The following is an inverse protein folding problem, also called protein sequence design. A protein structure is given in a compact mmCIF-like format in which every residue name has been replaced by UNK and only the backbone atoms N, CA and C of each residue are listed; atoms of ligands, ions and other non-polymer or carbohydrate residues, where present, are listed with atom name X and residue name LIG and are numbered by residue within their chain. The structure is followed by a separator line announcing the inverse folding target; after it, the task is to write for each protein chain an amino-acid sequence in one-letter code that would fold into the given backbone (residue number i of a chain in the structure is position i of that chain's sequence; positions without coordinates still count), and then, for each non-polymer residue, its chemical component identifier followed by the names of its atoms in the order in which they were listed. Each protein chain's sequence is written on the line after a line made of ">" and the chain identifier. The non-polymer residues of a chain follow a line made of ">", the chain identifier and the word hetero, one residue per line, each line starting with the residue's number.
data_IF_777556717097
#
_entry.id   IF_777556717097
#
_cell.length_a   1.000
_cell.length_b   1.000
_cell.length_c   1.000
_cell.angle_alpha   90.00
_cell.angle_beta   90.00
_cell.angle_gamma   90.00
#
_symmetry.space_group_name_H-M   'P 1'
#
loop_
_entity.id
_entity.type
_entity.pdbx_description
1 polymer ?
#
# COMPACT_ATOMS: atom_id res chain seq x y z
N UNK A 1 -19.49 51.92 74.29
CA UNK A 1 -20.63 50.33 74.70
C UNK A 1 -21.26 50.62 73.13
N UNK A 2 -20.64 49.50 72.26
CA UNK A 2 -21.73 48.26 71.52
C UNK A 2 -20.41 47.15 70.76
N UNK A 3 -20.10 46.16 71.44
CA UNK A 3 -19.47 44.91 70.89
C UNK A 3 -19.29 44.91 69.21
N UNK A 4 -18.68 43.74 68.15
CA UNK A 4 -18.86 42.99 67.94
C UNK A 4 -17.43 42.83 66.79
N UNK A 5 -17.18 41.41 67.02
CA UNK A 5 -15.88 40.90 66.20
C UNK A 5 -16.72 40.05 65.21
N UNK A 6 -16.38 39.69 63.95
CA UNK A 6 -15.28 38.71 63.38
C UNK A 6 -14.84 38.78 62.03
N UNK A 7 -13.60 38.23 62.32
CA UNK A 7 -12.70 37.54 60.74
C UNK A 7 -13.09 38.12 58.91
N UNK A 8 -11.99 38.62 58.85
CA UNK A 8 -11.81 37.77 57.26
C UNK A 8 -10.91 37.66 56.45
N UNK A 9 -10.21 36.81 56.09
CA UNK A 9 -9.43 36.26 55.37
C UNK A 9 -8.34 36.99 54.37
N UNK A 10 -7.71 37.29 54.14
CA UNK A 10 -6.99 37.39 52.62
C UNK A 10 -5.20 37.00 52.49
N UNK A 11 -5.19 35.88 51.78
CA UNK A 11 -4.18 35.73 50.81
C UNK A 11 -2.63 36.11 51.03
N UNK A 12 -1.56 35.59 50.60
CA UNK A 12 -1.38 34.57 49.48
C UNK A 12 -0.01 33.28 49.72
N UNK A 13 -0.67 32.31 50.09
CA UNK A 13 0.54 31.38 49.57
C UNK A 13 1.79 31.56 48.46
N UNK A 14 2.94 30.85 49.30
CA UNK A 14 4.01 30.38 49.05
C UNK A 14 4.35 30.02 47.59
N UNK A 15 5.22 30.76 47.01
CA UNK A 15 6.06 30.11 45.84
C UNK A 15 6.41 28.80 45.92
N UNK A 16 5.53 27.76 45.63
CA UNK A 16 5.42 26.66 45.39
C UNK A 16 6.19 26.50 43.71
N UNK A 17 7.90 26.66 43.82
CA UNK A 17 8.16 26.34 42.23
C UNK A 17 8.25 24.67 42.20
N UNK A 18 7.22 24.62 41.62
CA UNK A 18 6.77 23.18 41.32
C UNK A 18 8.20 22.94 39.68
N UNK A 19 9.07 22.51 40.40
CA UNK A 19 10.15 21.80 39.20
C UNK A 19 9.21 20.65 39.07
N UNK A 20 8.81 20.98 37.80
CA UNK A 20 9.01 19.75 36.28
C UNK A 20 10.04 19.33 36.44
N UNK A 21 10.31 17.91 36.95
CA UNK A 21 11.53 17.29 36.82
C UNK A 21 11.33 16.80 35.45
N UNK A 22 11.76 17.49 34.59
CA UNK A 22 12.06 17.29 32.90
C UNK A 22 12.88 15.63 33.50
N UNK A 23 11.87 14.55 33.40
CA UNK A 23 12.35 13.21 33.03
C UNK A 23 13.76 13.22 32.17
N UNK A 24 15.26 12.77 32.42
CA UNK A 24 16.33 12.98 31.84
C UNK A 24 15.86 12.25 30.35
N UNK A 25 15.45 12.73 29.11
CA UNK A 25 14.84 11.65 28.31
C UNK A 25 16.54 10.73 27.79
N UNK A 26 16.63 9.65 28.41
CA UNK A 26 17.83 8.98 27.62
C UNK A 26 17.80 8.45 26.56
N UNK A 27 18.94 7.94 26.27
CA UNK A 27 18.81 7.71 24.65
C UNK A 27 19.83 6.11 25.05
N UNK A 28 19.06 5.01 24.20
CA UNK A 28 20.15 4.16 24.30
C UNK A 28 20.20 3.31 23.60
N UNK A 29 21.40 2.60 23.45
CA UNK A 29 22.22 2.03 21.95
C UNK A 29 21.29 0.92 21.74
N UNK A 30 21.05 0.30 20.65
CA UNK A 30 20.33 -0.82 20.35
C UNK A 30 20.85 -1.13 18.92
N UNK A 31 20.04 -2.60 17.96
CA UNK A 31 20.19 -2.72 16.77
C UNK A 31 18.56 -3.18 16.21
N UNK A 32 19.02 -2.51 14.51
CA UNK A 32 17.60 -3.13 13.82
C UNK A 32 18.20 -4.31 13.31
N UNK A 33 17.48 -5.74 13.67
CA UNK A 33 17.83 -6.72 12.64
C UNK A 33 16.63 -6.73 11.24
N UNK A 34 17.54 -7.86 10.66
CA UNK A 34 16.50 -7.72 9.53
C UNK A 34 15.20 -8.33 9.80
N UNK A 35 14.25 -7.80 9.17
CA UNK A 35 12.66 -8.50 9.30
C UNK A 35 12.23 -8.80 7.88
N UNK A 36 11.62 -8.90 7.74
CA UNK A 36 10.44 -9.07 6.37
C UNK A 36 9.90 -8.15 6.11
N UNK A 37 10.56 -7.43 5.07
CA UNK A 37 10.35 -6.07 4.44
C UNK A 37 11.12 -5.07 4.65
N UNK A 38 12.03 -5.52 5.33
CA UNK A 38 13.46 -4.51 5.58
C UNK A 38 14.47 -5.59 6.52
N UNK A 39 15.03 -6.07 5.23
CA UNK A 39 16.74 -6.87 5.10
C UNK A 39 17.59 -6.19 5.21
N UNK A 40 18.00 -5.06 6.03
CA UNK A 40 19.28 -4.51 6.69
C UNK A 40 19.40 -4.43 7.90
N UNK A 41 20.45 -4.45 8.40
CA UNK A 41 21.03 -4.81 9.97
C UNK A 41 22.00 -3.56 9.95
N UNK A 42 21.56 -2.79 11.20
CA UNK A 42 22.48 -1.79 11.49
C UNK A 42 22.12 -0.97 13.03
N UNK A 43 22.86 -0.92 13.29
CA UNK A 43 23.20 -0.01 14.96
C UNK A 43 21.84 1.04 15.17
N UNK A 44 21.57 1.16 16.16
CA UNK A 44 20.39 2.42 16.74
C UNK A 44 20.84 3.20 17.60
N UNK A 45 20.39 4.13 17.60
CA UNK A 45 20.12 5.18 18.85
C UNK A 45 18.89 5.75 19.17
N UNK A 46 18.16 4.94 20.08
CA UNK A 46 16.89 5.13 20.21
C UNK A 46 16.32 5.90 21.44
N UNK A 47 15.34 6.74 21.32
CA UNK A 47 14.23 7.85 22.10
C UNK A 47 13.12 7.01 22.35
N UNK A 48 12.74 6.72 23.89
CA UNK A 48 10.85 6.46 23.84
C UNK A 48 10.38 7.68 24.65
N UNK A 49 9.10 7.53 23.65
CA UNK A 49 8.20 8.74 24.46
C UNK A 49 7.16 8.06 24.45
N UNK A 50 5.92 9.69 24.59
CA UNK A 50 4.73 8.64 24.82
C UNK A 50 3.95 7.63 23.93
N UNK A 51 4.08 6.09 23.69
CA UNK A 51 3.26 5.79 22.47
C UNK A 51 3.87 5.38 21.37
N UNK A 52 5.16 6.03 21.91
CA UNK A 52 6.31 5.84 20.05
C UNK A 52 7.58 5.97 20.65
N UNK A 53 8.49 4.67 19.56
CA UNK A 53 9.98 4.89 20.06
C UNK A 53 10.73 5.30 18.93
N UNK A 54 11.25 6.06 19.11
CA UNK A 54 12.26 6.74 17.56
C UNK A 54 13.22 6.45 17.84
N UNK A 55 13.93 5.69 16.85
CA UNK A 55 15.57 4.88 16.63
C UNK A 55 15.94 5.49 15.72
N UNK A 56 17.36 6.06 15.69
CA UNK A 56 18.02 6.62 14.61
C UNK A 56 19.61 5.60 14.07
N UNK A 57 19.67 5.61 12.83
CA UNK A 57 20.68 5.20 12.24
C UNK A 57 21.99 5.49 13.15
N UNK A 58 23.42 4.79 13.96
CA UNK A 58 24.27 5.08 14.35
C UNK A 58 25.38 5.83 12.99
N UNK A 59 24.89 5.34 12.15
CA UNK A 59 25.47 6.14 10.69
C UNK A 59 24.77 7.56 10.37
N UNK A 60 25.53 8.42 10.70
CA UNK A 60 24.27 10.09 10.74
C UNK A 60 23.95 10.09 12.10
N UNK A 61 24.22 9.54 13.00
CA UNK A 61 23.50 10.03 14.59
C UNK A 61 24.00 11.43 14.84
N UNK A 62 22.96 12.03 15.14
CA UNK A 62 23.04 13.45 16.00
C UNK A 62 21.95 13.57 16.88
N UNK A 63 22.44 14.01 18.20
CA UNK A 63 21.59 13.67 19.53
C UNK A 63 20.44 14.49 19.31
N UNK A 64 21.08 16.17 18.57
CA UNK A 64 19.82 17.17 18.12
C UNK A 64 18.21 16.89 17.53
N UNK A 65 19.52 16.31 16.58
CA UNK A 65 18.42 15.57 14.94
C UNK A 65 17.41 14.40 15.44
N UNK A 66 18.10 13.37 16.02
CA UNK A 66 16.90 12.60 16.73
C UNK A 66 16.16 12.99 17.83
N UNK A 67 16.36 14.15 18.89
CA UNK A 67 15.32 14.72 19.39
C UNK A 67 14.03 15.61 18.92
N UNK A 68 14.49 16.32 17.64
CA UNK A 68 13.83 17.24 17.55
C UNK A 68 12.84 16.29 16.13
N UNK A 69 13.32 15.47 15.25
CA UNK A 69 12.90 14.17 14.84
C UNK A 69 11.53 13.18 15.84
N UNK A 70 11.73 12.64 16.60
CA UNK A 70 11.20 12.23 18.06
C UNK A 70 10.10 13.06 17.96
N UNK A 71 10.38 13.98 18.52
CA UNK A 71 9.22 15.11 18.94
C UNK A 71 8.16 15.59 17.86
N UNK A 72 8.63 16.09 16.45
CA UNK A 72 7.63 15.85 15.30
C UNK A 72 6.91 14.70 15.36
N UNK A 73 7.09 13.27 15.22
CA UNK A 73 7.18 12.08 15.17
C UNK A 73 5.64 11.81 16.77
N UNK A 74 6.08 12.02 17.61
CA UNK A 74 5.05 12.29 18.58
C UNK A 74 3.93 12.82 18.28
N UNK A 75 4.07 14.15 17.94
CA UNK A 75 3.01 15.34 17.70
C UNK A 75 2.55 14.44 16.71
N UNK A 76 2.64 13.97 15.65
CA UNK A 76 2.00 13.47 14.22
C UNK A 76 0.88 12.26 14.52
N UNK A 77 1.92 11.72 15.35
CA UNK A 77 1.09 10.35 16.41
C UNK A 77 -0.05 10.61 17.13
N UNK A 78 0.33 11.96 17.71
CA UNK A 78 -0.92 12.48 18.70
C UNK A 78 -1.67 12.48 17.80
N UNK A 79 -1.77 13.35 16.57
CA UNK A 79 -3.02 13.77 16.14
C UNK A 79 -3.34 12.75 14.80
N UNK A 80 -3.22 12.08 14.59
CA UNK A 80 -3.40 10.65 14.00
C UNK A 80 -4.43 9.88 15.53
N UNK A 81 -3.76 9.80 16.56
CA UNK A 81 -4.65 8.75 17.34
C UNK A 81 -5.57 10.06 18.29
N UNK A 82 -5.49 11.41 17.65
CA UNK A 82 -6.96 11.83 18.37
C UNK A 82 -8.06 11.80 17.56
N UNK A 83 -7.77 11.40 16.42
CA UNK A 83 -8.81 10.55 15.57
C UNK A 83 -9.09 9.31 15.52
N UNK A 84 -7.74 8.52 15.37
CA UNK A 84 -8.24 7.49 15.26
C UNK A 84 -8.25 6.82 16.70
N UNK A 85 -7.99 6.93 17.75
CA UNK A 85 -7.68 6.31 19.04
C UNK A 85 -6.70 5.83 19.54
N UNK A 86 -6.65 5.22 20.21
CA UNK A 86 -5.32 4.47 20.86
C UNK A 86 -4.52 3.86 19.62
N UNK A 87 -3.23 3.31 19.22
CA UNK A 87 -2.97 2.73 17.96
C UNK A 87 -2.99 1.15 18.52
N UNK A 88 -3.18 0.09 17.97
CA UNK A 88 -3.26 -1.29 17.81
C UNK A 88 -2.04 -1.88 18.44
N UNK A 89 -1.10 -1.08 18.41
CA UNK A 89 0.57 -2.01 18.67
C UNK A 89 1.54 -0.26 19.04
N UNK A 90 2.48 -0.72 19.82
CA UNK A 90 3.51 0.62 20.01
C UNK A 90 4.01 0.76 18.96
N UNK A 91 3.89 1.55 18.32
CA UNK A 91 4.70 2.60 17.04
C UNK A 91 6.66 2.75 16.96
N UNK A 92 7.12 1.92 16.13
CA UNK A 92 8.48 2.12 16.30
C UNK A 92 9.05 2.78 15.06
N UNK A 93 9.57 3.65 15.37
CA UNK A 93 10.09 4.66 14.06
C UNK A 93 11.70 4.61 13.71
N UNK A 94 12.14 4.15 12.70
CA UNK A 94 13.84 3.78 12.32
C UNK A 94 13.98 5.31 11.04
N UNK A 95 15.20 6.25 11.63
CA UNK A 95 15.34 7.23 10.96
C UNK A 95 16.72 6.70 10.11
N UNK A 96 16.42 6.40 8.93
CA UNK A 96 17.92 5.52 8.29
C UNK A 96 18.27 6.94 7.75
N UNK A 97 19.56 6.68 6.91
CA UNK A 97 20.42 7.78 5.66
C UNK A 97 19.41 7.91 4.59
N UNK A 98 19.08 6.87 4.12
CA UNK A 98 18.54 6.20 2.84
C UNK A 98 17.53 5.05 3.15
N UNK A 99 15.98 4.85 2.75
CA UNK A 99 15.02 3.38 2.85
C UNK A 99 15.11 2.91 1.58
N UNK A 100 15.27 1.68 1.64
CA UNK A 100 15.31 0.24 1.00
C UNK A 100 14.80 0.78 -0.65
N UNK A 101 13.28 1.16 -0.37
CA UNK A 101 12.45 1.50 -1.60
C UNK A 101 13.08 3.22 -2.07
N UNK A 102 13.68 4.08 -0.90
CA UNK A 102 13.56 5.07 -1.46
C UNK A 102 12.78 5.86 -0.98
N UNK A 103 11.29 5.57 -0.37
CA UNK A 103 10.09 6.39 0.46
C UNK A 103 10.36 5.65 1.43
N UNK A 104 9.25 6.26 1.93
CA UNK A 104 8.54 6.46 3.50
C UNK A 104 8.05 4.52 3.35
N UNK A 105 7.77 3.81 4.43
CA UNK A 105 7.57 2.36 4.27
C UNK A 105 7.67 1.65 5.71
N UNK A 106 6.41 0.76 5.75
CA UNK A 106 5.88 0.14 7.01
C UNK A 106 6.35 -1.09 6.55
N UNK A 107 7.16 -1.88 7.57
CA UNK A 107 7.48 -3.10 7.48
C UNK A 107 7.42 -3.75 9.07
N UNK A 108 6.90 -5.18 9.28
CA UNK A 108 6.27 -5.66 10.40
C UNK A 108 6.28 -5.10 11.22
N UNK A 109 5.13 -3.92 11.16
CA UNK A 109 4.96 -2.94 11.70
C UNK A 109 5.93 -1.83 12.23
N UNK A 110 7.04 -1.28 11.65
CA UNK A 110 8.02 -0.73 12.21
C UNK A 110 7.60 0.61 10.78
N UNK A 111 7.80 1.12 11.01
CA UNK A 111 8.34 2.69 9.71
C UNK A 111 9.74 3.09 10.09
N UNK A 112 10.14 3.04 8.47
CA UNK A 112 11.15 2.95 7.89
C UNK A 112 10.82 4.49 7.18
N UNK A 113 12.07 5.37 7.60
CA UNK A 113 11.85 6.65 6.78
C UNK A 113 13.22 7.52 6.91
N UNK A 114 13.33 8.45 6.01
CA UNK A 114 14.75 9.61 6.42
C UNK A 114 14.40 10.58 7.31
N UNK A 115 15.19 11.40 8.12
CA UNK A 115 14.82 12.45 8.30
C UNK A 115 14.51 13.67 8.16
N UNK A 116 15.03 13.78 6.65
CA UNK A 116 13.96 14.62 5.62
C UNK A 116 12.49 14.28 5.35
N UNK A 117 12.08 12.91 5.48
CA UNK A 117 10.45 12.46 5.39
C UNK A 117 9.65 12.97 6.54
N UNK A 118 10.45 13.10 7.84
CA UNK A 118 9.68 13.53 8.80
C UNK A 118 9.80 15.07 9.19
N UNK A 119 10.53 15.48 8.21
CA UNK A 119 10.33 17.32 8.29
C UNK A 119 9.43 17.56 7.31
N UNK A 120 9.30 16.87 6.04
CA UNK A 120 8.06 17.02 5.30
C UNK A 120 6.87 16.83 5.30
N UNK A 121 7.07 15.69 6.02
CA UNK A 121 5.79 15.06 6.92
C UNK A 121 5.20 14.06 5.40
N UNK A 122 5.97 13.35 4.88
CA UNK A 122 5.91 12.64 3.93
C UNK A 122 5.84 11.05 3.88
N UNK A 123 6.44 10.66 5.56
CA UNK A 123 6.64 10.01 6.36
C UNK A 123 4.80 9.52 6.98
N UNK A 124 4.29 10.11 7.00
CA UNK A 124 2.72 10.14 7.74
C UNK A 124 1.85 9.01 7.74
N UNK A 125 1.41 8.91 6.13
CA UNK A 125 0.68 7.71 5.44
C UNK A 125 1.55 6.10 6.02
N UNK A 126 3.31 6.30 6.16
CA UNK A 126 3.61 5.06 6.82
C UNK A 126 3.33 5.12 8.14
N UNK A 127 3.35 6.44 9.13
CA UNK A 127 3.17 6.57 10.19
C UNK A 127 1.61 6.06 10.66
N UNK A 128 0.42 6.17 10.07
CA UNK A 128 -0.99 6.16 9.87
C UNK A 128 -0.99 4.48 9.64
N UNK A 129 -0.66 4.26 8.74
CA UNK A 129 -0.78 2.57 8.40
C UNK A 129 0.07 1.63 9.61
N UNK A 130 1.27 1.92 10.53
CA UNK A 130 2.34 1.31 11.70
C UNK A 130 1.01 1.49 12.78
N UNK A 131 0.37 2.65 13.01
CA UNK A 131 0.12 3.05 14.10
C UNK A 131 -1.79 1.98 14.04
N UNK A 132 -2.42 1.80 12.89
CA UNK A 132 -3.80 0.95 12.55
C UNK A 132 -3.70 0.15 11.69
N UNK A 133 -2.72 -0.32 11.36
CA UNK A 133 -2.32 -1.80 10.72
C UNK A 133 -3.03 -1.68 9.38
N UNK A 134 -3.54 -0.56 9.09
CA UNK A 134 -4.50 -0.74 7.57
C UNK A 134 -4.08 -1.16 6.60
N UNK A 135 -4.68 -2.30 5.80
CA UNK A 135 -4.30 -2.94 5.23
C UNK A 135 -4.50 -2.73 3.36
N UNK A 136 -4.89 -1.61 3.62
CA UNK A 136 -4.39 -1.22 2.29
C UNK A 136 -3.47 0.69 2.54
N UNK A 137 -3.20 0.75 1.15
CA UNK A 137 -2.54 2.08 1.29
C UNK A 137 -3.25 3.56 1.31
N UNK A 138 -4.31 3.06 0.73
CA UNK A 138 -5.13 4.26 0.36
C UNK A 138 -6.08 4.89 1.38
N UNK A 139 -5.84 3.85 2.84
CA UNK A 139 -6.54 4.22 4.03
C UNK A 139 -5.36 4.85 4.77
N UNK A 140 -4.52 4.47 4.73
CA UNK A 140 -3.30 5.09 5.41
C UNK A 140 -2.87 6.60 5.04
N UNK A 141 -2.65 6.74 3.20
CA UNK A 141 -2.73 7.51 2.99
C UNK A 141 -3.99 8.64 2.94
N UNK A 142 -5.20 8.41 3.08
CA UNK A 142 -6.59 9.19 3.41
C UNK A 142 -6.77 9.70 4.78
N UNK A 143 -6.08 9.02 5.71
CA UNK A 143 -6.29 9.24 7.11
C UNK A 143 -4.95 10.23 7.37
N UNK A 144 -3.65 10.22 7.00
CA UNK A 144 -2.82 11.28 6.89
C UNK A 144 -3.13 12.59 5.93
N UNK A 145 -3.64 12.03 5.26
CA UNK A 145 -4.18 13.40 4.50
C UNK A 145 -5.37 14.15 5.52
N UNK A 146 -6.68 13.81 5.65
CA UNK A 146 -7.04 14.15 6.27
C UNK A 146 -6.78 14.85 7.51
N UNK A 147 -5.83 14.58 8.18
CA UNK A 147 -5.46 14.73 9.53
C UNK A 147 -4.39 16.50 9.31
N UNK A 148 -3.67 16.28 7.79
CA UNK A 148 -2.63 17.08 8.06
C UNK A 148 -2.63 17.88 6.52
N UNK A 149 -3.43 17.77 5.87
CA UNK A 149 -3.48 18.68 4.31
C UNK A 149 -4.54 19.15 4.43
N UNK A 150 -4.93 20.21 3.94
CA UNK A 150 -5.95 21.09 3.60
C UNK A 150 -7.19 20.65 2.98
N UNK A 151 -8.14 20.96 3.08
CA UNK A 151 -9.75 20.37 2.93
C UNK A 151 -9.61 20.32 1.08
N UNK A 152 -10.26 19.12 0.98
CA UNK A 152 -10.44 18.65 -0.66
C UNK A 152 -10.86 20.12 -1.43
N UNK A 153 -10.56 20.37 -2.76
CA UNK A 153 -10.89 21.21 -3.47
C UNK A 153 -12.02 20.59 -4.40
N UNK A 154 -13.52 19.91 -3.92
CA UNK A 154 -14.35 19.33 -4.25
C UNK A 154 -14.94 19.47 -5.94
N UNK A 155 -14.84 20.35 -6.76
CA UNK A 155 -15.23 20.48 -7.95
C UNK A 155 -13.82 20.06 -8.32
N UNK A 156 -12.92 20.67 -8.28
CA UNK A 156 -11.35 19.67 -9.22
C UNK A 156 -11.25 18.60 -9.26
N UNK A 157 -11.49 17.95 -8.18
CA UNK A 157 -11.65 16.38 -7.75
C UNK A 157 -12.60 15.87 -8.48
N UNK A 158 -13.80 16.21 -8.39
CA UNK A 158 -15.24 15.57 -9.40
C UNK A 158 -15.00 15.85 -10.63
N UNK A 159 -14.89 17.09 -11.05
CA UNK A 159 -13.94 17.12 -12.76
C UNK A 159 -12.84 16.09 -13.03
N UNK A 160 -12.52 16.12 -12.20
CA UNK A 160 -10.97 14.99 -12.47
C UNK A 160 -11.60 13.60 -12.71
N UNK A 161 -12.40 13.17 -11.79
CA UNK A 161 -13.49 11.84 -11.77
C UNK A 161 -14.53 11.65 -12.89
N UNK A 162 -14.43 12.29 -12.99
CA UNK A 162 -15.90 12.03 -14.46
C UNK A 162 -14.88 11.91 -15.74
N UNK A 163 -14.06 12.04 -16.12
CA UNK A 163 -13.18 11.73 -17.06
C UNK A 163 -13.02 10.38 -17.63
N UNK A 164 -13.20 9.55 -18.37
CA UNK A 164 -12.79 7.74 -18.05
C UNK A 164 -10.89 7.36 -18.06
N UNK A 165 -10.38 8.14 -18.62
CA UNK A 165 -9.40 7.93 -18.45
C UNK A 165 -8.64 8.03 -17.07
N UNK A 166 -9.25 9.12 -16.44
CA UNK A 166 -8.46 9.73 -15.03
C UNK A 166 -9.48 9.20 -13.90
N UNK A 167 -10.48 8.78 -14.29
CA UNK A 167 -11.44 8.29 -13.08
C UNK A 167 -11.27 7.10 -12.31
N UNK A 168 -10.49 6.28 -12.84
CA UNK A 168 -9.93 5.05 -12.77
C UNK A 168 -9.51 5.21 -11.16
N UNK A 169 -8.94 6.10 -10.61
CA UNK A 169 -8.25 6.51 -9.53
C UNK A 169 -8.90 6.54 -8.27
N UNK A 170 -10.42 6.34 -8.44
CA UNK A 170 -11.37 5.86 -7.67
C UNK A 170 -11.61 4.42 -7.85
N UNK A 171 -10.82 3.81 -8.42
CA UNK A 171 -10.42 1.81 -7.82
C UNK A 171 -9.97 2.17 -6.37
N UNK A 172 -9.10 3.36 -5.82
CA UNK A 172 -7.86 3.13 -5.07
C UNK A 172 -6.60 2.40 -5.19
N UNK A 173 -6.04 1.49 -6.39
CA UNK A 173 -5.34 0.73 -6.31
C UNK A 173 -3.93 1.70 -6.34
N UNK A 174 -3.24 0.84 -5.50
CA UNK A 174 -1.85 1.00 -5.01
C UNK A 174 -0.79 1.93 -5.67
N UNK A 175 -0.94 1.74 -6.93
CA UNK A 175 -0.21 2.73 -8.26
C UNK A 175 -0.28 3.54 -8.42
N UNK A 176 -1.54 4.28 -8.01
CA UNK A 176 -1.76 5.82 -8.12
C UNK A 176 -1.23 6.60 -6.82
N UNK A 177 -0.58 6.00 -5.71
CA UNK A 177 -0.27 6.95 -5.22
C UNK A 177 1.19 6.63 -5.57
N UNK A 178 1.88 5.89 -6.10
CA UNK A 178 3.42 6.03 -6.41
C UNK A 178 3.73 6.98 -7.59
N UNK A 179 5.04 7.60 -6.68
CA UNK A 179 5.14 8.35 -8.13
C UNK A 179 6.30 7.29 -9.21
N UNK A 180 6.87 6.64 -8.77
CA UNK A 180 6.77 5.42 -10.03
C UNK A 180 6.23 5.29 -10.92
N UNK A 181 4.80 5.21 -10.98
CA UNK A 181 4.17 4.63 -11.80
C UNK A 181 2.66 6.27 -11.82
N UNK A 182 2.95 6.90 -11.14
CA UNK A 182 1.77 7.88 -11.24
C UNK A 182 2.89 8.91 -10.92
N UNK A 183 2.62 9.99 -12.28
CA UNK A 183 2.57 11.56 -12.52
C UNK A 183 2.30 12.52 -11.37
N UNK A 184 2.61 13.53 -10.91
CA UNK A 184 2.21 14.46 -9.82
C UNK A 184 1.02 14.79 -9.49
N UNK A 185 0.36 14.79 -10.67
CA UNK A 185 -1.25 14.92 -10.85
C UNK A 185 -1.79 14.15 -10.55
N UNK A 186 -1.78 12.97 -10.94
CA UNK A 186 -2.17 11.68 -10.91
C UNK A 186 -2.35 11.21 -9.10
N UNK A 187 -0.87 11.81 -8.53
CA UNK A 187 -0.69 11.19 -7.22
C UNK A 187 -1.55 12.04 -6.47
N UNK A 188 -1.49 13.08 -6.67
CA UNK A 188 -2.54 14.35 -6.53
C UNK A 188 -3.67 14.04 -6.05
N UNK A 189 -4.55 13.58 -7.12
CA UNK A 189 -6.00 13.35 -7.14
C UNK A 189 -6.11 12.30 -6.29
N UNK A 190 -5.40 11.10 -6.41
CA UNK A 190 -5.59 10.04 -5.70
C UNK A 190 -5.51 10.33 -4.30
N UNK A 191 -4.62 11.06 -3.50
CA UNK A 191 -4.20 11.51 -2.52
C UNK A 191 -5.76 12.14 -1.83
N UNK A 192 -6.17 13.02 -2.66
CA UNK A 192 -7.51 14.04 -2.53
C UNK A 192 -8.69 13.35 -2.68
N UNK A 193 -8.46 11.86 -3.25
CA UNK A 193 -9.83 10.66 -3.52
C UNK A 193 -9.72 10.01 -2.30
N UNK A 194 -8.94 10.04 -1.48
CA UNK A 194 -8.53 8.71 -0.45
C UNK A 194 -8.95 9.92 0.53
N UNK A 195 -8.71 11.47 0.86
CA UNK A 195 -8.64 11.99 1.87
C UNK A 195 -10.30 12.19 1.83
N UNK A 196 -10.91 12.80 0.96
CA UNK A 196 -12.55 13.25 1.04
C UNK A 196 -13.48 11.55 1.25
N UNK A 197 -12.93 10.43 0.85
CA UNK A 197 -13.77 9.14 1.02
C UNK A 197 -13.12 9.35 2.80
N UNK A 198 -11.97 9.30 3.42
CA UNK A 198 -11.89 9.43 4.38
C UNK A 198 -12.68 10.02 5.64
N UNK A 199 -12.64 11.65 4.69
CA UNK A 199 -13.60 12.54 5.62
C UNK A 199 -14.90 11.63 5.68
N UNK A 200 -15.49 11.11 4.84
CA UNK A 200 -16.78 10.88 4.85
C UNK A 200 -16.78 9.49 5.33
N UNK A 201 -15.75 8.55 5.63
CA UNK A 201 -16.07 7.64 6.41
C UNK A 201 -16.12 8.00 8.04
N UNK A 202 -15.04 8.67 8.21
CA UNK A 202 -14.94 8.95 9.80
C UNK A 202 -15.92 10.26 9.97
N UNK A 203 -16.37 10.93 9.47
CA UNK A 203 -17.43 11.85 9.88
C UNK A 203 -19.08 11.55 10.00
N UNK A 204 -19.43 10.59 9.21
CA UNK A 204 -20.75 9.48 9.13
C UNK A 204 -20.86 8.44 10.20
N UNK A 205 -19.63 7.82 9.94
CA UNK A 205 -19.64 6.01 10.10
C UNK A 205 -18.81 6.03 12.00
N UNK A 206 -17.97 6.71 11.62
CA UNK A 206 -17.07 7.01 12.53
C UNK A 206 -15.70 6.26 11.94
N UNK A 207 -14.41 6.39 13.25
CA UNK A 207 -13.05 5.67 12.91
C UNK A 207 -13.54 4.01 12.77
N UNK A 208 -14.14 3.31 13.51
CA UNK A 208 -13.62 2.10 13.75
C UNK A 208 -14.42 1.39 12.25
N UNK A 209 -15.06 2.32 11.85
CA UNK A 209 -16.21 2.03 10.41
C UNK A 209 -14.92 1.44 9.58
N UNK A 210 -14.78 3.12 9.47
CA UNK A 210 -13.32 3.31 8.47
C UNK A 210 -11.84 2.48 8.19
N UNK A 211 -12.29 1.99 9.60
CA UNK A 211 -10.81 1.18 10.10
C UNK A 211 -10.71 -0.29 8.78
N UNK A 212 -12.50 -0.77 9.45
CA UNK A 212 -12.91 -2.06 8.82
C UNK A 212 -13.22 -2.03 7.89
N UNK A 213 -12.79 -0.68 6.29
CA UNK A 213 -13.09 -1.22 5.03
C UNK A 213 -11.88 -2.06 4.71
N UNK A 214 -12.20 -3.16 3.90
CA UNK A 214 -11.21 -4.16 2.99
C UNK A 214 -12.04 -3.77 1.91
N UNK A 215 -12.87 -3.63 0.80
CA UNK A 215 -13.43 -3.45 -0.38
C UNK A 215 -13.12 -1.38 -0.10
N UNK A 216 -11.99 -1.32 -1.29
CA UNK A 216 -12.08 0.23 -1.56
C UNK A 216 -13.45 0.30 -2.52
N UNK A 217 -14.31 -0.53 -3.34
CA UNK A 217 -15.57 -0.32 -4.04
C UNK A 217 -16.55 -0.23 -2.84
N UNK A 218 -16.69 -0.78 -1.74
CA UNK A 218 -17.71 -0.03 -1.37
C UNK A 218 -17.28 1.23 -0.49
N UNK A 219 -16.22 1.58 0.03
CA UNK A 219 -15.44 2.72 0.41
C UNK A 219 -16.29 3.85 -0.68
N UNK A 220 -16.20 3.75 -1.71
CA UNK A 220 -15.88 4.41 -2.97
C UNK A 220 -18.10 4.79 -3.62
N UNK A 221 -18.33 3.73 -3.31
CA UNK A 221 -20.20 3.76 -3.79
C UNK A 221 -20.55 4.93 -3.20
N UNK A 222 -20.50 4.89 -1.45
CA UNK A 222 -21.34 5.76 -0.66
C UNK A 222 -20.75 6.57 -0.37
N UNK A 223 -19.68 7.39 -0.75
CA UNK A 223 -19.35 8.04 -0.74
C UNK A 223 -19.69 8.94 -2.52
N UNK A 224 -19.19 8.44 -3.10
CA UNK A 224 -19.99 9.15 -4.51
C UNK A 224 -21.15 9.14 -4.71
N UNK A 225 -21.85 8.41 -3.72
CA UNK A 225 -23.54 8.96 -3.84
C UNK A 225 -23.74 10.42 -2.99
N UNK A 226 -22.83 10.42 -1.80
CA UNK A 226 -23.34 12.03 -1.31
C UNK A 226 -22.35 12.81 -2.47
N UNK A 227 -21.32 12.87 -2.71
CA UNK A 227 -20.58 14.01 -3.84
C UNK A 227 -21.30 13.71 -5.23
N UNK A 228 -22.62 12.71 -5.27
CA UNK A 228 -23.20 12.83 -6.55
C UNK A 228 -22.18 12.97 -7.60
N UNK A 229 -21.23 11.60 -7.80
CA UNK A 229 -20.25 11.66 -8.85
C UNK A 229 -20.43 10.21 -8.80
N UNK A 230 -20.71 9.94 -10.74
CA UNK A 230 -20.98 8.91 -10.99
C UNK A 230 -19.80 7.72 -10.43
N UNK A 231 -19.92 6.83 -10.10
CA UNK A 231 -19.40 5.69 -9.80
C UNK A 231 -19.01 4.94 -11.61
N UNK A 232 -16.81 5.35 -11.35
CA UNK A 232 -16.29 4.44 -12.45
C UNK A 232 -16.69 3.41 -13.08
N UNK A 233 -17.37 2.93 -14.09
CA UNK A 233 -17.40 2.01 -14.74
C UNK A 233 -15.75 1.05 -14.22
N UNK A 234 -15.91 0.19 -13.97
CA UNK A 234 -14.42 -0.59 -13.22
C UNK A 234 -14.20 -2.11 -14.55
N UNK A 235 -12.86 -1.97 -14.46
CA UNK A 235 -13.10 -3.27 -15.81
C UNK A 235 -13.15 -4.88 -15.05
N UNK A 236 -13.21 -5.37 -15.75
CA UNK A 236 -13.65 -6.87 -16.04
C UNK A 236 -12.49 -7.41 -15.02
N UNK A 237 -12.07 -7.91 -13.79
CA UNK A 237 -11.05 -8.22 -13.13
C UNK A 237 -11.05 -7.58 -11.70
N UNK A 238 -11.30 -6.21 -12.03
CA UNK A 238 -11.43 -5.20 -10.73
C UNK A 238 -11.60 -5.66 -9.90
N UNK A 239 -12.36 -6.42 -9.23
CA UNK A 239 -12.54 -6.92 -7.63
C UNK A 239 -11.04 -7.69 -7.36
N UNK A 240 -10.71 -8.79 -8.32
CA UNK A 240 -9.63 -9.37 -7.44
C UNK A 240 -8.15 -8.28 -7.42
N UNK A 241 -7.68 -7.46 -8.46
CA UNK A 241 -7.30 -6.07 -8.49
C UNK A 241 -7.37 -5.53 -7.22
N UNK A 242 -8.54 -5.32 -6.38
CA UNK A 242 -8.31 -4.53 -5.14
C UNK A 242 -8.21 -5.40 -4.37
N UNK A 243 -7.86 -6.92 -4.32
CA UNK A 243 -7.76 -7.55 -3.35
C UNK A 243 -6.27 -7.28 -3.13
N UNK A 244 -4.97 -6.88 -4.01
CA UNK A 244 -3.66 -6.80 -3.96
C UNK A 244 -3.32 -5.70 -3.12
N UNK A 245 -2.56 -5.47 -2.20
CA UNK A 245 -1.85 -4.84 -1.60
C UNK A 245 -0.37 -4.88 -2.23
N UNK A 246 0.20 -3.93 -1.47
CA UNK A 246 1.45 -2.91 -1.66
C UNK A 246 2.55 -3.62 -0.83
N UNK A 247 3.79 -4.53 -1.25
CA UNK A 247 4.93 -4.68 -0.19
C UNK A 247 5.94 -3.89 -1.21
N UNK A 248 6.84 -4.48 -0.45
CA UNK A 248 8.34 -3.71 -0.81
C UNK A 248 9.86 -5.11 -0.47
N UNK A 249 10.05 -6.02 -1.17
CA UNK A 249 10.85 -7.40 -0.57
C UNK A 249 12.09 -6.86 -1.62
N UNK A 250 12.75 -7.61 -1.07
CA UNK A 250 14.44 -7.64 -1.67
C UNK A 250 14.98 -6.66 -2.41
N UNK A 251 15.89 -5.99 -2.42
CA UNK A 251 16.70 -5.01 -3.73
C UNK A 251 16.08 -3.87 -4.21
N UNK A 252 15.16 -3.60 -3.35
CA UNK A 252 14.02 -2.67 -3.27
C UNK A 252 12.66 -2.73 -4.88
N UNK A 253 12.68 -4.29 -5.04
CA UNK A 253 11.25 -4.37 -5.92
C UNK A 253 10.07 -4.15 -5.49
N UNK A 254 9.13 -3.09 -5.96
CA UNK A 254 8.20 -3.09 -5.42
C UNK A 254 7.28 -4.63 -5.79
N UNK A 255 6.25 -5.06 -4.91
CA UNK A 255 5.32 -6.54 -5.00
C UNK A 255 3.74 -5.95 -4.67
N UNK A 256 3.40 -6.31 -5.45
CA UNK A 256 1.72 -6.57 -5.67
C UNK A 256 0.74 -7.93 -5.40
N UNK A 257 0.40 -8.32 -3.92
CA UNK A 257 0.36 -9.64 -3.74
C UNK A 257 -1.23 -9.43 -1.96
N UNK A 258 -1.79 -10.48 -2.81
CA UNK A 258 -3.39 -10.48 -1.55
C UNK A 258 -3.87 -10.93 -2.07
N UNK A 259 -4.23 -11.36 -3.63
CA UNK A 259 -5.64 -12.30 -3.59
C UNK A 259 -5.34 -13.96 -3.97
N UNK A 260 -4.19 -14.13 -3.01
CA UNK A 260 -3.81 -16.03 -3.19
C UNK A 260 -3.41 -16.62 -4.25
N UNK A 261 -3.19 -15.87 -5.45
CA UNK A 261 -2.98 -16.07 -6.66
C UNK A 261 -2.07 -15.61 -7.73
N UNK A 262 -1.57 -14.97 -7.41
CA UNK A 262 -0.20 -13.81 -8.24
C UNK A 262 0.16 -13.10 -7.56
N UNK A 263 1.46 -13.22 -7.52
CA UNK A 263 2.37 -12.03 -6.77
C UNK A 263 3.31 -11.52 -7.97
N UNK A 264 2.87 -10.12 -8.10
CA UNK A 264 3.31 -9.29 -9.26
C UNK A 264 4.84 -8.58 -9.00
N UNK A 265 6.19 -8.76 -9.46
CA UNK A 265 7.10 -7.97 -8.92
C UNK A 265 6.82 -6.95 -9.89
N UNK A 266 7.19 -5.75 -9.15
CA UNK A 266 6.90 -4.77 -10.32
C UNK A 266 7.80 -4.23 -10.53
N UNK A 267 8.45 -3.77 -12.10
CA UNK A 267 9.22 -2.45 -12.11
C UNK A 267 8.17 -1.54 -13.45
N UNK A 268 8.66 0.07 -13.53
CA UNK A 268 8.23 0.74 -14.90
C UNK A 268 8.94 0.00 -15.99
N UNK A 269 7.67 -0.63 -16.98
CA UNK A 269 8.14 -0.76 -18.48
C UNK A 269 7.77 -0.06 -19.63
N UNK A 270 8.79 -0.66 -20.48
CA UNK A 270 8.15 0.49 -21.95
C UNK A 270 6.78 -0.17 -22.72
N UNK A 271 6.83 -1.21 -21.92
CA UNK A 271 5.08 -1.35 -22.65
C UNK A 271 4.06 -1.72 -21.29
N UNK A 272 4.29 -1.09 -20.11
CA UNK A 272 3.46 -0.30 -19.18
C UNK A 272 4.32 0.44 -18.43
N UNK A 273 3.95 1.66 -18.84
CA UNK A 273 4.53 2.79 -17.82
C UNK A 273 3.85 3.64 -17.02
N UNK A 274 2.57 3.75 -16.80
CA UNK A 274 1.56 4.18 -15.84
C UNK A 274 0.06 3.86 -15.25
N UNK A 275 -0.26 3.85 -14.02
CA UNK A 275 -0.61 3.48 -12.90
C UNK A 275 -2.01 3.22 -13.89
N UNK A 276 -2.88 3.85 -14.56
CA UNK A 276 -3.62 3.26 -15.19
C UNK A 276 -3.81 2.14 -15.99
N UNK A 277 -2.74 2.14 -16.87
CA UNK A 277 -2.49 1.25 -17.64
C UNK A 277 -1.96 -0.48 -17.10
N UNK A 278 -1.48 -0.36 -15.77
CA UNK A 278 -1.10 -1.01 -15.19
C UNK A 278 -2.13 -1.72 -14.52
N UNK A 279 -2.82 -1.11 -14.04
CA UNK A 279 -4.76 -1.13 -13.27
C UNK A 279 -5.14 -2.29 -14.17
N UNK A 280 -5.67 -1.51 -15.96
CA UNK A 280 -6.04 -2.29 -16.47
C UNK A 280 -5.73 -3.44 -17.19
N UNK A 281 -4.28 -3.36 -17.42
CA UNK A 281 -3.61 -4.71 -17.60
C UNK A 281 -3.87 -5.91 -16.34
N UNK A 282 -3.78 -5.83 -15.00
CA UNK A 282 -4.40 -6.49 -14.28
C UNK A 282 -5.31 -6.65 -14.32
N UNK A 283 -6.54 -5.95 -14.49
CA UNK A 283 -7.94 -6.19 -14.64
C UNK A 283 -7.88 -7.07 -15.50
N UNK A 284 -7.61 -7.09 -16.77
CA UNK A 284 -7.75 -8.24 -17.53
C UNK A 284 -7.07 -9.39 -17.68
N UNK A 285 -6.00 -9.16 -17.31
CA UNK A 285 -5.01 -10.59 -16.94
C UNK A 285 -5.86 -11.70 -16.06
N UNK A 286 -6.80 -10.83 -14.64
CA UNK A 286 -7.46 -11.90 -13.60
C UNK A 286 -8.65 -12.25 -14.80
N UNK A 287 -9.55 -11.57 -15.57
CA UNK A 287 -10.48 -11.55 -15.82
C UNK A 287 -10.14 -12.85 -17.13
N UNK A 288 -8.90 -12.97 -17.74
CA UNK A 288 -8.35 -13.70 -18.88
C UNK A 288 -8.14 -15.00 -18.38
N UNK A 289 -7.70 -15.16 -17.31
CA UNK A 289 -7.21 -16.04 -16.86
C UNK A 289 -7.97 -16.96 -15.51
N UNK A 290 -9.59 -15.84 -15.68
CA UNK A 290 -10.12 -16.95 -15.43
C UNK A 290 -10.86 -17.30 -16.46
N UNK A 291 -11.11 -17.15 -17.27
CA UNK A 291 -11.84 -17.32 -18.72
C UNK A 291 -11.02 -18.26 -19.13
N UNK A 292 -9.34 -18.80 -18.83
CA UNK A 292 -8.75 -19.73 -19.55
C UNK A 292 -8.93 -20.88 -18.69
N UNK A 293 -9.42 -20.72 -17.20
CA UNK A 293 -9.69 -22.09 -16.75
C UNK A 293 -10.70 -22.58 -16.61
N UNK A 294 -11.83 -21.78 -17.32
CA UNK A 294 -12.98 -22.26 -17.83
C UNK A 294 -12.73 -22.99 -19.40
N UNK A 295 -12.22 -22.38 -20.36
CA UNK A 295 -11.67 -23.13 -21.49
C UNK A 295 -10.90 -24.10 -20.81
N UNK A 296 -10.05 -24.16 -20.42
CA UNK A 296 -9.14 -25.74 -20.10
C UNK A 296 -9.95 -26.71 -19.29
N UNK A 297 -10.79 -26.46 -18.62
CA UNK A 297 -12.16 -27.26 -17.62
C UNK A 297 -12.73 -27.97 -18.88
N UNK A 298 -13.64 -27.07 -20.08
CA UNK A 298 -14.76 -27.45 -20.88
C UNK A 298 -13.64 -28.31 -21.79
N UNK A 299 -12.68 -27.87 -21.84
CA UNK A 299 -11.73 -29.06 -23.10
C UNK A 299 -10.52 -30.36 -22.64
N UNK A 300 -10.25 -29.97 -20.99
CA UNK A 300 -9.49 -31.04 -20.75
C UNK A 300 -10.31 -31.57 -19.60
N UNK A 301 -11.28 -31.90 -19.84
CA UNK A 301 -12.02 -32.52 -18.29
C UNK A 301 -11.53 -33.65 -17.51
N UNK A 302 -10.93 -34.59 -18.24
CA UNK A 302 -9.70 -35.95 -17.68
C UNK A 302 -8.26 -35.07 -16.72
N UNK A 303 -7.94 -34.26 -17.26
CA UNK A 303 -7.00 -33.75 -16.77
C UNK A 303 -6.98 -32.55 -15.75
N UNK A 304 -7.98 -31.65 -15.97
CA UNK A 304 -8.62 -30.34 -15.21
C UNK A 304 -8.25 -30.28 -13.82
N UNK A 305 -8.44 -31.42 -13.04
CA UNK A 305 -7.62 -31.43 -11.57
C UNK A 305 -6.52 -31.15 -11.15
N UNK A 306 -5.89 -31.65 -11.84
CA UNK A 306 -4.27 -31.37 -11.67
C UNK A 306 -4.08 -29.47 -12.41
N UNK A 307 -4.77 -29.44 -13.48
CA UNK A 307 -4.52 -27.36 -13.59
C UNK A 307 -5.08 -26.98 -12.59
N UNK A 308 -6.75 -26.75 -11.95
CA UNK A 308 -6.81 -26.95 -10.86
C UNK A 308 -6.36 -26.33 -9.92
N UNK A 309 -5.42 -27.63 -9.11
CA UNK A 309 -4.64 -27.70 -8.44
C UNK A 309 -3.28 -26.79 -8.17
N UNK A 310 -2.18 -26.79 -9.53
CA UNK A 310 -1.65 -25.82 -9.70
C UNK A 310 -2.20 -24.00 -9.69
N UNK A 311 -3.45 -23.89 -10.04
CA UNK A 311 -4.37 -23.08 -10.07
C UNK A 311 -4.71 -22.05 -8.89
N UNK A 312 -4.31 -22.72 -7.48
CA UNK A 312 -4.77 -22.69 -5.97
C UNK A 312 -3.22 -22.31 -5.95
N UNK A 313 -1.93 -22.60 -6.29
CA UNK A 313 -0.85 -22.08 -5.64
C UNK A 313 -0.80 -20.67 -6.48
N UNK A 314 0.34 -20.33 -5.30
CA UNK A 314 0.60 -18.85 -5.86
C UNK A 314 1.56 -18.98 -7.11
N UNK A 315 1.39 -18.03 -7.99
CA UNK A 315 2.17 -18.08 -9.08
C UNK A 315 2.79 -16.66 -9.13
N UNK A 316 4.07 -16.56 -8.99
CA UNK A 316 5.13 -15.15 -9.55
C UNK A 316 5.00 -14.77 -11.23
N UNK A 317 4.76 -13.35 -10.96
CA UNK A 317 5.33 -12.92 -12.29
C UNK A 317 6.25 -11.88 -12.01
N UNK A 318 7.11 -11.84 -13.30
CA UNK A 318 8.54 -10.96 -12.73
C UNK A 318 8.39 -10.07 -14.05
N UNK A 319 8.31 -8.70 -14.03
CA UNK A 319 8.05 -8.43 -14.86
C UNK A 319 9.46 -7.54 -15.40
N UNK A 320 9.99 -7.44 -17.09
CA UNK A 320 10.76 -7.57 -17.48
C UNK A 320 10.73 -6.67 -18.48
N UNK A 321 11.71 -5.81 -19.20
CA UNK A 321 11.72 -5.04 -20.59
C UNK A 321 11.52 -5.68 -21.70
N UNK A 322 10.62 -5.27 -22.95
CA UNK A 322 10.26 -5.47 -23.96
C UNK A 322 11.66 -6.23 -24.65
N UNK A 323 12.76 -6.17 -24.30
CA UNK A 323 14.01 -6.96 -25.37
C UNK A 323 14.21 -8.48 -24.68
N UNK A 324 13.85 -8.31 -23.46
CA UNK A 324 13.57 -9.82 -22.56
C UNK A 324 12.57 -10.80 -23.11
N UNK A 325 12.64 -12.04 -23.54
CA UNK A 325 11.61 -13.09 -24.42
C UNK A 325 10.50 -13.63 -23.15
N UNK A 326 9.20 -13.12 -23.21
CA UNK A 326 8.25 -14.37 -21.95
C UNK A 326 8.94 -15.44 -22.25
N UNK A 327 8.70 -15.59 -20.67
CA UNK A 327 8.83 -17.45 -20.60
C UNK A 327 8.69 -17.82 -18.99
N UNK A 328 7.61 -18.99 -19.16
CA UNK A 328 7.28 -19.77 -18.58
C UNK A 328 8.33 -20.88 -17.33
N UNK A 329 8.26 -20.34 -16.08
CA UNK A 329 9.46 -21.67 -15.36
C UNK A 329 8.30 -22.29 -14.77
N UNK A 330 7.62 -24.02 -15.32
CA UNK A 330 6.38 -24.55 -14.28
C UNK A 330 6.96 -25.07 -13.00
N UNK A 331 8.53 -25.28 -12.80
CA UNK A 331 8.81 -25.99 -11.50
C UNK A 331 8.91 -25.02 -10.38
N UNK A 332 8.85 -23.75 -10.79
CA UNK A 332 8.93 -22.57 -9.80
C UNK A 332 7.43 -21.69 -9.56
N UNK A 333 6.93 -21.50 -10.32
CA UNK A 333 6.04 -21.78 -10.56
C UNK A 333 5.87 -19.94 -10.64
N UNK A 334 6.53 -20.11 -12.11
CA UNK A 334 7.25 -18.30 -12.29
C UNK A 334 6.81 -18.04 -13.85
N UNK A 335 6.25 -16.87 -13.87
CA UNK A 335 6.23 -16.26 -15.44
C UNK A 335 7.24 -15.32 -15.56
N UNK A 336 7.75 -15.09 -16.40
CA UNK A 336 9.32 -13.65 -16.64
C UNK A 336 8.12 -13.18 -18.00
N UNK A 337 7.52 -11.96 -17.82
CA UNK A 337 6.64 -11.41 -18.79
C UNK A 337 7.26 -10.12 -19.29
N UNK A 338 7.52 -10.21 -20.44
CA UNK A 338 9.04 -9.41 -21.32
C UNK A 338 7.47 -8.58 -21.72
N UNK A 339 6.47 -8.80 -22.42
CA UNK A 339 5.51 -8.13 -23.31
C UNK A 339 3.52 -8.40 -22.66
N UNK A 340 3.21 -7.60 -22.82
CA UNK A 340 1.97 -7.34 -21.71
C UNK A 340 0.91 -8.85 -22.29
N UNK A 341 0.86 -9.10 -24.01
CA UNK A 341 0.03 -9.50 -24.80
C UNK A 341 0.76 -11.22 -24.50
N UNK A 342 1.36 -11.38 -23.87
CA UNK A 342 2.41 -12.97 -23.51
C UNK A 342 1.40 -13.81 -22.86
N UNK A 343 0.96 -12.66 -21.50
CA UNK A 343 0.71 -13.27 -20.02
C UNK A 343 -0.28 -14.74 -20.08
N UNK A 344 -1.50 -14.73 -20.61
CA UNK A 344 -1.97 -16.12 -20.61
C UNK A 344 -0.88 -17.34 -21.62
N UNK A 345 -0.38 -17.18 -22.39
CA UNK A 345 0.46 -17.74 -22.89
C UNK A 345 1.49 -18.48 -22.35
N UNK A 346 2.08 -17.43 -21.19
CA UNK A 346 3.07 -18.01 -19.93
C UNK A 346 2.18 -18.41 -19.36
N UNK A 347 1.02 -18.19 -18.78
CA UNK A 347 0.15 -19.13 -17.86
C UNK A 347 -0.13 -20.00 -17.75
N UNK A 348 -0.54 -20.93 -19.51
CA UNK A 348 -0.77 -21.67 -19.98
C UNK A 348 0.40 -22.88 -19.82
N UNK A 349 1.78 -22.35 -20.28
CA UNK A 349 2.89 -23.20 -19.79
C UNK A 349 2.85 -23.68 -18.46
N UNK A 350 2.61 -22.49 -17.43
CA UNK A 350 2.67 -23.16 -16.04
C UNK A 350 1.80 -23.75 -15.37
N UNK A 351 0.27 -23.75 -15.59
CA UNK A 351 -0.96 -24.36 -15.57
C UNK A 351 -0.77 -25.68 -16.55
N UNK A 352 0.10 -26.33 -17.11
CA UNK A 352 0.14 -27.35 -17.87
C UNK A 352 0.71 -28.33 -16.92
N UNK A 353 0.88 -29.68 -16.87
CA UNK A 353 1.71 -30.45 -15.96
C UNK A 353 3.12 -30.73 -16.16
N UNK A 354 4.39 -31.03 -15.62
CA UNK A 354 5.14 -31.42 -16.54
C UNK A 354 5.53 -32.50 -17.20
N UNK A 355 4.95 -33.24 -17.25
CA UNK A 355 5.18 -34.82 -17.84
C UNK A 355 4.89 -34.53 -19.15
N UNK A 356 4.02 -33.49 -19.95
CA UNK A 356 3.95 -32.94 -21.62
C UNK A 356 4.54 -32.38 -22.06
N UNK A 357 5.21 -31.41 -21.26
CA UNK A 357 6.12 -30.41 -21.52
C UNK A 357 8.03 -31.19 -22.33
N UNK A 358 8.17 -32.58 -20.88
CA UNK A 358 9.90 -32.17 -21.46
C UNK A 358 9.94 -33.25 -22.64
N UNK A 359 8.71 -34.23 -23.30
CA UNK A 359 8.63 -34.85 -24.46
C UNK A 359 8.18 -34.47 -25.79
N UNK A 360 6.75 -33.10 -25.19
CA UNK A 360 6.49 -33.02 -26.81
C UNK A 360 6.31 -31.63 -27.13
N UNK A 361 7.40 -30.75 -26.54
CA UNK A 361 7.62 -29.32 -26.27
C UNK A 361 6.88 -28.53 -27.49
N UNK A 362 6.65 -29.19 -29.27
CA UNK A 362 5.52 -28.64 -29.95
C UNK A 362 4.39 -28.67 -29.45
N UNK A 363 3.62 -29.98 -28.82
CA UNK A 363 2.30 -29.71 -28.24
C UNK A 363 2.17 -28.62 -27.22
N UNK A 364 2.86 -28.25 -26.47
CA UNK A 364 2.87 -27.67 -25.41
C UNK A 364 2.35 -25.79 -25.93
N UNK A 365 3.37 -25.84 -27.08
CA UNK A 365 3.66 -24.72 -27.43
C UNK A 365 1.92 -24.13 -28.08
N UNK A 366 1.69 -25.23 -28.83
CA UNK A 366 0.17 -25.26 -29.53
C UNK A 366 -0.59 -25.52 -28.78
N UNK A 367 -0.78 -25.72 -27.27
CA UNK A 367 -1.67 -25.75 -26.79
C UNK A 367 -2.33 -24.10 -26.24
N UNK A 368 -0.83 -23.77 -25.38
CA UNK A 368 -0.80 -22.47 -25.16
C UNK A 368 -1.00 -21.47 -25.98
N UNK A 369 -0.58 -20.90 -27.35
CA UNK A 369 -1.19 -20.87 -28.19
C UNK A 369 -2.56 -20.78 -28.42
N UNK A 370 -3.41 -22.18 -28.58
CA UNK A 370 -5.01 -22.29 -28.37
C UNK A 370 -5.37 -22.09 -27.46
N UNK A 371 -5.06 -21.99 -26.20
CA UNK A 371 -5.94 -21.46 -25.04
C UNK A 371 -5.75 -20.23 -25.08
N UNK A 372 -4.52 -19.28 -25.38
CA UNK A 372 -4.80 -18.14 -24.89
C UNK A 372 -5.14 -17.22 -25.59
N UNK A 373 -5.04 -17.59 -27.37
CA UNK A 373 -5.88 -17.53 -28.48
C UNK A 373 -7.38 -16.70 -27.77
N UNK A 374 -7.61 -18.03 -27.43
CA UNK A 374 -9.14 -17.82 -27.26
C UNK A 374 -9.38 -16.14 -26.35
N UNK A 375 -9.04 -16.68 -25.33
CA UNK A 375 -8.64 -15.24 -23.76
C UNK A 375 -8.40 -14.52 -24.96
N UNK A 376 -7.36 -13.92 -25.28
CA UNK A 376 -6.92 -12.32 -26.60
C UNK A 376 -7.98 -12.47 -27.36
N UNK A 377 -9.08 -13.47 -28.12
CA UNK A 377 -10.37 -12.58 -28.96
C UNK A 377 -11.04 -12.16 -27.81
N UNK A 378 -11.62 -12.23 -26.66
CA UNK A 378 -12.12 -11.23 -25.88
C UNK A 378 -11.48 -10.67 -25.12
N UNK A 379 -10.64 -10.10 -24.89
CA UNK A 379 -9.66 -9.15 -24.55
C UNK A 379 -8.73 -8.21 -24.84
N UNK A 380 -8.52 -8.72 -25.98
CA UNK A 380 -7.68 -8.52 -27.21
C UNK A 380 -6.42 -8.34 -27.14
N UNK A 381 -5.34 -8.03 -27.46
CA UNK A 381 -3.96 -8.57 -27.52
C UNK A 381 -3.94 -7.06 -26.61
N UNK A 382 -2.84 -7.21 -25.91
CA UNK A 382 -2.56 -6.63 -24.39
C UNK A 382 -1.28 -5.50 -25.43
N UNK A 383 -1.27 -4.57 -26.08
CA UNK A 383 -0.64 -3.96 -26.95
C UNK A 383 0.91 -2.67 -26.01
#
# INVERSE_FOLDING_TARGET
>A
MKRHIPLLAICLVCFLFLGCTVSEVSITQGRHLRETGYMVDFRTYSLQLEGVTVQMEARGYEESTLKDAAQLVEADLSALTAVGGAPVQEVEVYLVEETVSGLPQTAAGHVFCTVSDVKDGSYRPALAQAAFSFPKLWQSVGLASYVFDAPVEEAALKSYCEDPETGLILSLFELYFSPVFADGETCLMARQAARSITAYWVEQEGFVAFSCLEDPAEAVASWAEQQNIAAPTLPEGAASVAQLSLDVVQENQMVLKGDGRFIWYLEPMDWSSTASDFYQKLCRYYAGADLLLEEMEAALPRSFAAVKAIAHEEIAVELVSSDTTSLARPADLTIILGAGNTFWHELTHVLTPNPLLLENSWLCEGLATLFAGQVETKYGMIH
#
